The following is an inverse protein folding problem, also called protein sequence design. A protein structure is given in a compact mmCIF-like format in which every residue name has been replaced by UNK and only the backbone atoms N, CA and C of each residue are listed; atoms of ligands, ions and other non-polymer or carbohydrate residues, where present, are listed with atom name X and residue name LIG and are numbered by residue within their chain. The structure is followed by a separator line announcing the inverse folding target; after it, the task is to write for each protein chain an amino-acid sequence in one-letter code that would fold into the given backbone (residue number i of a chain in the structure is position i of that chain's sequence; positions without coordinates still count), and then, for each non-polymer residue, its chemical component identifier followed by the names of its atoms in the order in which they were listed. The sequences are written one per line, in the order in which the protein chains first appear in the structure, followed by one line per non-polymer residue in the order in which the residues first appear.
data_IF_682483882112
#
_entry.id   IF_682483882112
#
_cell.length_a   1.000
_cell.length_b   1.000
_cell.length_c   1.000
_cell.angle_alpha   90.00
_cell.angle_beta   90.00
_cell.angle_gamma   90.00
#
_symmetry.space_group_name_H-M   'P 1'
#
loop_
_entity.id
_entity.type
_entity.pdbx_description
1 polymer ?
#
# COMPACT_ATOMS: atom_id res chain seq x y z
N UNK A 1 -20.68 -14.79 24.89
CA UNK A 1 -18.91 -14.61 24.64
C UNK A 1 -18.67 -12.92 24.66
N UNK A 2 -17.74 -12.71 25.83
CA UNK A 2 -17.15 -11.34 25.83
C UNK A 2 -16.01 -11.20 24.99
N UNK A 3 -16.41 -10.00 24.50
CA UNK A 3 -14.93 -9.42 23.38
C UNK A 3 -13.84 -9.23 24.47
N UNK A 4 -12.67 -9.86 24.20
CA UNK A 4 -11.58 -8.85 25.14
C UNK A 4 -11.58 -7.69 24.23
N UNK A 5 -11.55 -6.42 25.19
CA UNK A 5 -10.95 -4.99 24.95
C UNK A 5 -9.49 -5.02 24.43
N UNK A 6 -9.38 -4.74 23.21
CA UNK A 6 -8.02 -4.44 22.43
C UNK A 6 -7.63 -3.73 23.37
N UNK A 7 -6.21 -3.56 23.55
CA UNK A 7 -5.34 -2.82 24.49
C UNK A 7 -5.33 -1.40 23.50
N UNK A 8 -5.25 -0.61 23.59
CA UNK A 8 -5.11 0.82 23.36
C UNK A 8 -3.58 0.72 22.86
N UNK A 9 -2.72 0.81 21.62
CA UNK A 9 -1.20 1.49 21.54
C UNK A 9 -1.12 2.54 22.46
N UNK A 10 -0.42 2.13 23.71
CA UNK A 10 0.37 2.94 24.83
C UNK A 10 1.86 4.01 24.21
N UNK A 11 2.17 5.22 24.10
CA UNK A 11 2.84 5.52 23.73
C UNK A 11 4.60 4.94 24.65
N UNK A 12 5.48 4.84 24.09
CA UNK A 12 6.31 3.75 24.93
C UNK A 12 6.59 4.58 25.92
N UNK A 13 7.00 4.12 26.55
CA UNK A 13 7.61 4.79 28.24
C UNK A 13 8.82 5.47 28.02
N UNK A 14 8.90 6.67 28.97
CA UNK A 14 10.31 7.16 28.81
C UNK A 14 11.20 6.60 29.33
N UNK A 15 11.24 5.58 29.77
CA UNK A 15 12.35 4.08 30.33
C UNK A 15 12.87 3.51 29.18
N UNK A 16 11.70 3.00 28.28
CA UNK A 16 11.62 2.51 27.07
C UNK A 16 12.35 3.75 25.41
N UNK A 17 12.14 4.76 25.97
CA UNK A 17 13.06 5.60 24.59
C UNK A 17 14.32 5.61 25.36
N UNK A 18 14.63 5.37 26.77
CA UNK A 18 16.04 5.20 27.10
C UNK A 18 17.31 4.68 26.77
N UNK A 19 16.61 3.29 26.68
CA UNK A 19 16.75 1.80 26.32
C UNK A 19 17.08 1.47 24.37
N UNK A 20 16.49 2.95 23.96
CA UNK A 20 16.79 2.60 21.99
C UNK A 20 17.92 3.20 22.22
N UNK A 21 18.92 2.32 21.70
CA UNK A 21 20.54 3.27 21.48
C UNK A 21 20.20 4.28 20.56
N UNK A 22 20.77 5.21 20.79
CA UNK A 22 20.83 6.39 19.70
C UNK A 22 22.06 5.75 18.43
N UNK A 23 20.82 6.02 17.38
CA UNK A 23 21.73 4.72 16.17
C UNK A 23 22.68 6.53 15.68
N UNK A 24 23.84 5.84 16.35
CA UNK A 24 24.96 6.67 15.85
C UNK A 24 25.21 6.56 13.98
N UNK A 25 24.97 7.76 13.44
CA UNK A 25 24.85 7.66 11.81
C UNK A 25 26.50 7.12 11.27
N UNK A 26 27.43 7.59 11.73
CA UNK A 26 28.83 7.56 11.45
C UNK A 26 29.36 5.90 11.21
N UNK A 27 28.67 5.23 12.36
CA UNK A 27 29.35 3.72 12.49
C UNK A 27 28.21 2.75 12.15
N UNK A 28 27.24 3.19 11.78
CA UNK A 28 25.90 2.60 10.91
C UNK A 28 26.07 1.99 9.87
N UNK A 29 26.90 0.76 9.19
CA UNK A 29 26.23 0.27 7.75
C UNK A 29 25.38 -0.13 7.56
N UNK A 30 24.98 0.56 6.30
CA UNK A 30 23.69 0.68 5.47
C UNK A 30 23.58 -0.56 5.41
N UNK A 31 22.80 -1.53 5.80
CA UNK A 31 22.47 -3.03 4.81
C UNK A 31 21.87 -2.51 3.53
N UNK A 32 22.37 -3.02 2.57
CA UNK A 32 21.96 -3.21 1.57
C UNK A 32 20.30 -3.63 1.41
N UNK A 33 19.20 -3.69 1.18
CA UNK A 33 18.28 -4.14 0.68
C UNK A 33 18.21 -5.03 -0.01
N UNK A 34 18.46 -6.89 0.34
CA UNK A 34 18.14 -8.00 -1.00
C UNK A 34 17.87 -7.51 -1.98
N UNK A 35 16.14 -7.43 -1.55
CA UNK A 35 15.22 -6.83 -2.91
C UNK A 35 15.42 -5.16 -3.89
N UNK A 36 15.94 -4.68 -3.42
CA UNK A 36 16.00 -3.59 -3.85
C UNK A 36 15.85 -3.11 -5.25
N UNK A 37 16.91 -4.20 -5.82
CA UNK A 37 17.20 -4.34 -7.37
C UNK A 37 16.14 -4.97 -7.98
N UNK A 38 15.08 -6.26 -7.48
CA UNK A 38 13.62 -6.89 -7.55
C UNK A 38 12.21 -5.77 -7.79
N UNK A 39 12.85 -4.70 -6.54
CA UNK A 39 11.75 -4.38 -6.42
C UNK A 39 11.40 -2.69 -7.95
N UNK A 40 12.80 -2.27 -7.82
CA UNK A 40 13.10 -1.30 -9.41
C UNK A 40 12.64 -1.91 -10.22
N UNK A 41 13.40 -3.13 -10.58
CA UNK A 41 12.91 -4.06 -11.69
C UNK A 41 11.27 -4.03 -12.13
N UNK A 42 10.64 -5.08 -10.93
CA UNK A 42 8.95 -4.85 -10.89
C UNK A 42 8.34 -3.86 -10.50
N UNK A 43 8.56 -2.62 -10.46
CA UNK A 43 8.20 -1.27 -10.53
C UNK A 43 7.08 -1.23 -9.71
N UNK A 44 6.28 -0.68 -9.17
CA UNK A 44 4.89 0.00 -8.23
C UNK A 44 4.32 -1.15 -8.63
N UNK A 45 4.07 -2.38 -7.72
CA UNK A 45 3.07 -3.18 -7.62
C UNK A 45 1.74 -3.35 -6.84
N UNK A 46 1.07 -2.40 -7.87
CA UNK A 46 -0.51 -2.37 -7.64
C UNK A 46 -1.23 -3.11 -7.39
N UNK A 47 -1.61 -3.97 -6.02
CA UNK A 47 -2.16 -5.02 -5.70
C UNK A 47 -3.68 -4.50 -5.78
N UNK A 48 -4.16 -5.37 -7.17
CA UNK A 48 -5.52 -5.24 -7.00
C UNK A 48 -6.51 -6.32 -6.94
N UNK A 49 -5.92 -7.26 -5.74
CA UNK A 49 -6.72 -8.49 -5.04
C UNK A 49 -7.56 -8.25 -4.48
N UNK A 50 -8.32 -9.04 -3.78
CA UNK A 50 -9.05 -8.85 -2.49
C UNK A 50 -8.01 -9.57 -1.30
N UNK A 51 -7.95 -9.01 -0.30
CA UNK A 51 -6.94 -10.13 1.04
C UNK A 51 -6.11 -9.27 1.28
N UNK A 52 -5.62 -9.95 2.13
CA UNK A 52 -4.06 -9.33 3.08
C UNK A 52 -3.35 -9.88 2.02
N UNK A 53 -2.11 -9.05 1.51
CA UNK A 53 -0.78 -9.32 0.90
C UNK A 53 -0.41 -10.66 1.58
N UNK A 54 -0.06 -11.38 0.86
CA UNK A 54 0.59 -12.85 1.64
C UNK A 54 2.33 -12.59 1.74
N UNK A 55 2.73 -13.44 2.74
CA UNK A 55 3.83 -13.54 3.00
C UNK A 55 5.04 -13.60 2.33
N UNK A 56 6.19 -12.45 2.06
CA UNK A 56 6.76 -11.95 1.37
C UNK A 56 6.03 -10.91 0.39
N UNK A 57 4.90 -11.43 -0.14
CA UNK A 57 4.64 -9.59 -0.95
C UNK A 57 4.30 -8.80 -0.14
N UNK A 58 5.65 -7.71 -1.30
CA UNK A 58 6.17 -6.34 -0.73
C UNK A 58 4.73 -5.19 -0.71
N UNK A 59 4.44 -4.79 -0.08
CA UNK A 59 3.46 -3.34 -0.13
C UNK A 59 4.33 -1.87 0.37
N UNK A 60 5.03 -1.85 -1.01
CA UNK A 60 5.58 -0.30 -0.55
C UNK A 60 4.44 0.49 -0.07
N UNK A 61 5.13 2.01 0.32
CA UNK A 61 4.50 2.87 1.26
C UNK A 61 3.65 3.59 -0.04
N UNK A 62 2.42 3.50 0.49
CA UNK A 62 0.84 4.11 -0.25
C UNK A 62 0.92 5.48 0.33
N UNK A 63 1.73 6.12 -0.78
CA UNK A 63 1.54 7.80 -0.61
C UNK A 63 -0.05 8.22 -0.98
N UNK A 64 -0.53 8.49 0.21
CA UNK A 64 -1.78 8.93 -0.05
C UNK A 64 -2.22 10.15 -1.07
N UNK A 65 -3.01 9.79 -1.94
CA UNK A 65 -3.57 10.90 -3.17
C UNK A 65 -4.95 10.87 -3.65
N UNK A 66 -5.61 12.02 -2.56
CA UNK A 66 -7.01 11.63 -3.23
C UNK A 66 -6.99 12.77 -4.57
N UNK A 67 -7.86 12.20 -5.19
CA UNK A 67 -8.77 12.54 -6.71
C UNK A 67 -10.23 12.37 -6.18
N UNK A 68 -10.36 13.84 -6.37
CA UNK A 68 -12.42 14.53 -6.07
C UNK A 68 -12.80 13.80 -7.41
N UNK A 69 -14.27 13.39 -7.21
CA UNK A 69 -15.09 13.01 -8.68
C UNK A 69 -16.24 13.28 -7.93
N UNK A 70 -17.39 13.90 -9.27
CA UNK A 70 -18.33 14.19 -8.93
C UNK A 70 -19.16 12.67 -8.30
N UNK A 71 -20.45 13.26 -7.67
CA UNK A 71 -20.86 11.93 -6.84
C UNK A 71 -21.47 11.15 -8.27
N UNK A 72 -22.33 11.75 -9.19
CA UNK A 72 -22.67 10.61 -10.31
C UNK A 72 -21.62 9.82 -10.98
N UNK A 73 -19.90 9.85 -11.27
CA UNK A 73 -19.25 9.46 -11.61
C UNK A 73 -19.00 8.56 -10.54
N UNK A 74 -18.58 8.75 -9.50
CA UNK A 74 -18.66 7.66 -8.22
C UNK A 74 -19.84 6.40 -8.30
N UNK A 75 -21.00 6.68 -8.38
CA UNK A 75 -22.24 5.94 -8.60
C UNK A 75 -22.09 4.93 -9.59
N UNK A 76 -21.43 5.67 -10.71
CA UNK A 76 -21.17 4.90 -11.66
C UNK A 76 -19.65 3.79 -11.49
N UNK A 77 -19.13 4.49 -10.97
CA UNK A 77 -17.92 3.52 -10.97
C UNK A 77 -18.07 2.06 -9.26
N UNK A 78 -18.87 2.43 -9.26
CA UNK A 78 -19.27 1.30 -7.96
C UNK A 78 -20.16 0.63 -8.73
N UNK A 79 -21.27 0.63 -9.38
CA UNK A 79 -21.84 0.02 -10.03
C UNK A 79 -20.90 -1.18 -10.96
N UNK A 80 -20.14 -0.38 -11.59
CA UNK A 80 -19.21 -1.61 -12.41
C UNK A 80 -18.48 -2.29 -11.41
N UNK A 81 -17.87 -1.88 -10.71
CA UNK A 81 -16.96 -2.81 -9.66
C UNK A 81 -17.41 -3.73 -9.34
N UNK A 82 -19.54 -3.61 -8.53
CA UNK A 82 -20.06 -4.43 -8.17
C UNK A 82 -19.94 -6.05 -9.31
N UNK A 83 -20.59 -5.29 -10.19
CA UNK A 83 -20.47 -6.29 -11.73
C UNK A 83 -19.99 -7.01 -11.74
N UNK A 84 -18.37 -6.62 -11.58
CA UNK A 84 -17.24 -7.57 -11.81
C UNK A 84 -16.54 -8.07 -10.19
N UNK A 85 -17.34 -7.86 -9.57
CA UNK A 85 -16.72 -8.46 -8.20
C UNK A 85 -15.90 -8.31 -7.57
N UNK A 86 -15.49 -7.32 -7.97
CA UNK A 86 -14.36 -6.20 -7.20
C UNK A 86 -14.57 -5.15 -6.61
N UNK A 87 -13.46 -4.70 -5.46
CA UNK A 87 -13.42 -3.88 -4.61
C UNK A 87 -13.94 -2.27 -5.42
N UNK A 88 -13.92 -1.08 -5.39
CA UNK A 88 -13.95 0.07 -6.05
C UNK A 88 -12.60 -0.15 -6.46
N UNK A 89 -11.47 0.05 -4.90
CA UNK A 89 -10.33 0.56 -5.03
C UNK A 89 -9.64 -0.17 -6.21
N UNK A 90 -9.37 -1.36 -5.86
CA UNK A 90 -9.14 -2.66 -6.92
C UNK A 90 -9.81 -1.70 -8.36
N UNK A 91 -10.79 -2.20 -9.02
CA UNK A 91 -11.29 -1.22 -10.42
C UNK A 91 -10.86 -0.39 -10.85
N UNK A 92 -10.31 0.98 -9.98
CA UNK A 92 -9.68 2.01 -10.48
C UNK A 92 -8.26 1.79 -10.50
N UNK A 93 -7.97 0.91 -9.70
CA UNK A 93 -6.48 0.42 -9.64
C UNK A 93 -5.77 -0.27 -11.30
N UNK A 94 -7.19 -1.12 -11.39
CA UNK A 94 -7.18 -1.83 -12.61
C UNK A 94 -7.11 -0.95 -13.79
N UNK A 95 -8.02 -0.14 -13.83
CA UNK A 95 -8.29 0.88 -15.28
C UNK A 95 -6.65 2.23 -15.23
N UNK A 96 -6.25 2.40 -14.07
CA UNK A 96 -4.94 3.29 -14.27
C UNK A 96 -3.97 2.68 -15.10
N UNK A 97 -3.81 1.22 -14.72
CA UNK A 97 -2.92 -0.05 -15.17
C UNK A 97 -3.30 -0.55 -16.66
N UNK A 98 -4.02 -0.72 -16.77
CA UNK A 98 -4.76 -0.33 -18.35
C UNK A 98 -4.87 0.68 -19.14
N UNK A 99 -4.37 2.03 -18.30
CA UNK A 99 -4.44 2.80 -19.16
C UNK A 99 -2.96 3.17 -19.51
N UNK A 100 -2.14 3.08 -18.44
CA UNK A 100 -0.37 3.45 -18.44
C UNK A 100 -0.50 1.81 -19.68
N UNK A 101 -0.68 0.78 -20.30
CA UNK A 101 -0.12 0.09 -20.46
C UNK A 101 -0.49 0.61 -22.19
N UNK A 102 -1.60 0.58 -22.20
CA UNK A 102 -2.12 1.60 -23.62
C UNK A 102 -1.29 2.64 -24.26
N UNK A 103 -1.03 3.66 -23.04
CA UNK A 103 0.34 4.10 -23.59
C UNK A 103 1.29 3.72 -24.12
N UNK A 104 1.94 2.95 -23.75
CA UNK A 104 3.15 2.54 -23.83
C UNK A 104 3.24 1.82 -24.97
N UNK A 105 1.99 0.82 -25.42
CA UNK A 105 1.41 0.70 -26.94
C UNK A 105 1.13 1.11 -28.16
N UNK A 106 1.37 2.66 -27.97
CA UNK A 106 1.54 3.94 -29.02
C UNK A 106 2.62 4.04 -29.34
N UNK A 107 2.62 4.07 -30.90
CA UNK A 107 4.09 3.78 -31.80
C UNK A 107 4.62 5.46 -31.68
#
# INVERSE_FOLDING_TARGET
MKKAAGKKAREPSRASLREIPEINFDKTKVRRNPYALRIAKEGISIHVGRGRPRKGTETGPTIPRSVRFPVKVWKHLERRARLEGMPLHAALRAAVMAWINKETDRP
#
